data_IF_903558195040
#
_entry.id   IF_903558195040
#
_cell.length_a   1.000
_cell.length_b   1.000
_cell.length_c   1.000
_cell.angle_alpha   90.00
_cell.angle_beta   90.00
_cell.angle_gamma   90.00
#
_symmetry.space_group_name_H-M   'P 1'
#
loop_
_entity.id
_entity.type
_entity.pdbx_description
1 polymer ?
#
# COMPACT_ATOMS: atom_id res chain seq x y z
N UNK A 1 -28.22 30.40 -4.98
CA UNK A 1 -27.66 29.13 -6.05
C UNK A 1 -26.15 29.62 -6.62
N UNK A 2 -25.50 28.94 -5.86
CA UNK A 2 -23.44 29.24 -6.07
C UNK A 2 -23.66 28.80 -7.71
N UNK A 3 -23.43 28.97 -8.55
CA UNK A 3 -23.02 28.54 -9.98
C UNK A 3 -21.71 29.27 -10.32
N UNK A 4 -20.83 29.98 -9.07
CA UNK A 4 -19.59 30.07 -9.59
C UNK A 4 -18.13 29.23 -10.10
N UNK A 5 -18.15 28.27 -9.65
CA UNK A 5 -17.01 27.21 -9.29
C UNK A 5 -16.82 26.30 -10.53
N UNK A 6 -18.01 26.09 -11.07
CA UNK A 6 -18.13 24.90 -12.70
C UNK A 6 -17.54 26.06 -13.68
N UNK A 7 -17.72 27.22 -13.93
CA UNK A 7 -17.35 27.86 -14.92
C UNK A 7 -15.55 27.79 -15.30
N UNK A 8 -14.96 28.26 -14.42
CA UNK A 8 -13.55 28.64 -14.48
C UNK A 8 -12.62 27.20 -14.52
N UNK A 9 -12.94 26.09 -14.76
CA UNK A 9 -11.81 24.74 -14.65
C UNK A 9 -11.88 24.77 -16.38
N UNK A 10 -13.02 25.17 -17.38
CA UNK A 10 -12.95 24.73 -18.39
C UNK A 10 -12.36 25.37 -19.29
N UNK A 11 -12.06 26.76 -18.78
CA UNK A 11 -11.88 28.14 -20.36
C UNK A 11 -10.38 28.39 -20.30
N UNK A 12 -9.79 27.93 -19.45
CA UNK A 12 -8.07 28.55 -19.08
C UNK A 12 -6.87 27.79 -19.04
N UNK A 13 -7.08 26.39 -19.89
CA UNK A 13 -6.07 25.27 -19.00
C UNK A 13 -6.10 24.37 -20.20
N UNK A 14 -6.68 23.96 -21.08
CA UNK A 14 -7.63 22.95 -22.16
C UNK A 14 -7.58 23.74 -23.02
N UNK A 15 -6.59 23.27 -24.16
CA UNK A 15 -7.02 23.56 -26.01
C UNK A 15 -7.51 22.49 -26.35
N UNK A 16 -8.10 22.47 -28.10
CA UNK A 16 -8.72 22.79 -28.90
C UNK A 16 -8.93 20.53 -28.71
N UNK A 17 -7.75 20.00 -27.93
CA UNK A 17 -7.73 18.37 -27.80
C UNK A 17 -9.54 17.64 -27.03
N UNK A 18 -10.12 18.44 -26.24
CA UNK A 18 -11.14 18.21 -25.82
C UNK A 18 -12.34 17.08 -26.49
N UNK A 19 -12.18 17.81 -27.74
CA UNK A 19 -13.26 17.14 -28.93
C UNK A 19 -12.81 15.16 -29.81
N UNK A 20 -12.13 14.41 -28.87
CA UNK A 20 -12.48 13.54 -29.34
C UNK A 20 -13.29 12.77 -28.67
N UNK A 21 -14.77 12.41 -28.92
CA UNK A 21 -15.90 12.29 -28.27
C UNK A 21 -16.09 10.82 -27.64
N UNK A 22 -14.69 10.30 -28.14
CA UNK A 22 -14.73 8.48 -27.65
C UNK A 22 -13.13 7.99 -26.55
N UNK A 23 -12.77 9.04 -25.49
CA UNK A 23 -11.48 8.90 -24.83
C UNK A 23 -11.95 9.17 -23.11
N UNK A 24 -13.12 9.99 -23.52
CA UNK A 24 -13.33 10.56 -21.75
C UNK A 24 -14.36 9.94 -21.31
N UNK A 25 -14.08 9.10 -20.35
CA UNK A 25 -15.21 8.57 -19.30
C UNK A 25 -15.21 9.04 -17.97
N UNK A 26 -16.35 9.05 -17.33
CA UNK A 26 -16.59 9.09 -15.73
C UNK A 26 -16.11 8.47 -14.98
N UNK A 27 -15.45 7.41 -15.06
CA UNK A 27 -14.74 5.73 -14.61
C UNK A 27 -13.29 6.43 -14.40
N UNK A 28 -13.13 7.01 -12.74
CA UNK A 28 -11.93 7.56 -12.36
C UNK A 28 -10.92 6.55 -12.44
N UNK A 29 -11.16 5.00 -12.58
CA UNK A 29 -10.49 4.15 -12.51
C UNK A 29 -9.95 3.62 -13.72
N UNK A 30 -10.68 4.04 -15.05
CA UNK A 30 -10.58 3.66 -16.14
C UNK A 30 -9.19 3.97 -17.04
N UNK A 31 -8.41 5.03 -16.40
CA UNK A 31 -7.22 5.64 -16.88
C UNK A 31 -6.61 4.72 -15.85
N UNK A 32 -6.07 4.22 -14.91
CA UNK A 32 -5.55 3.53 -13.94
C UNK A 32 -5.74 1.77 -14.78
N UNK A 33 -6.74 1.22 -15.14
CA UNK A 33 -6.77 -0.04 -15.35
C UNK A 33 -6.27 -0.16 -17.06
N UNK A 34 -5.78 1.44 -17.51
CA UNK A 34 -5.30 1.32 -18.88
C UNK A 34 -4.07 1.28 -18.85
N UNK A 35 -3.18 2.09 -17.67
CA UNK A 35 -1.76 2.51 -18.02
C UNK A 35 -1.47 1.58 -16.94
N UNK A 36 -1.72 0.83 -15.82
CA UNK A 36 -1.49 0.37 -14.20
C UNK A 36 -2.11 -1.25 -14.26
N UNK A 37 -2.20 -1.59 -15.66
CA UNK A 37 -3.09 -2.97 -15.43
C UNK A 37 -2.83 -3.78 -14.47
N UNK A 38 -1.71 -4.56 -14.23
CA UNK A 38 -1.62 -5.30 -13.40
C UNK A 38 -1.54 -5.07 -11.95
N UNK A 39 -1.23 -3.62 -11.70
CA UNK A 39 -1.12 -3.28 -10.39
C UNK A 39 -2.78 -3.34 -9.67
N UNK A 40 -3.88 -2.50 -10.79
CA UNK A 40 -5.03 -2.59 -10.76
C UNK A 40 -5.77 -4.04 -10.68
N UNK A 41 -5.95 -5.29 -11.08
CA UNK A 41 -5.63 -6.56 -10.86
C UNK A 41 -5.45 -6.97 -9.55
N UNK A 42 -4.23 -6.58 -9.16
CA UNK A 42 -3.98 -6.74 -7.73
C UNK A 42 -4.84 -6.11 -6.68
N UNK A 43 -5.50 -4.81 -6.88
CA UNK A 43 -6.27 -4.10 -6.31
C UNK A 43 -7.81 -4.59 -6.25
N UNK A 44 -8.00 -4.81 -6.87
CA UNK A 44 -9.55 -5.87 -7.05
C UNK A 44 -9.90 -7.14 -6.68
N UNK A 45 -8.18 -7.88 -7.15
CA UNK A 45 -8.05 -9.18 -5.71
C UNK A 45 -8.50 -8.83 -4.71
N UNK A 46 -7.71 -8.10 -3.80
CA UNK A 46 -7.51 -7.58 -2.59
C UNK A 46 -8.89 -6.58 -2.22
N UNK A 47 -9.92 -5.97 -2.74
CA UNK A 47 -10.84 -5.20 -2.43
C UNK A 47 -11.84 -6.14 -2.21
N UNK A 48 -12.66 -7.66 -2.86
CA UNK A 48 -12.66 -9.02 -3.14
C UNK A 48 -12.95 -9.28 -1.34
N UNK A 49 -11.47 -8.83 -0.58
CA UNK A 49 -11.60 -9.65 0.35
C UNK A 49 -11.83 -9.02 1.47
N UNK A 50 -12.55 -7.49 0.83
CA UNK A 50 -13.08 -6.68 1.99
C UNK A 50 -12.49 -6.06 2.67
N UNK A 51 -13.03 -6.18 4.07
CA UNK A 51 -11.77 -4.85 5.46
C UNK A 51 -10.69 -6.39 6.26
N UNK A 52 -9.11 -5.62 5.57
CA UNK A 52 -8.22 -6.43 5.69
C UNK A 52 -7.07 -5.48 6.15
N UNK A 53 -6.17 -6.08 7.00
CA UNK A 53 -4.96 -4.92 7.70
C UNK A 53 -3.89 -5.14 6.36
N UNK A 54 -3.25 -4.42 5.70
CA UNK A 54 -2.07 -4.14 5.01
C UNK A 54 -1.46 -3.89 4.78
N UNK A 55 0.36 -4.01 4.43
CA UNK A 55 0.89 -3.35 4.50
C UNK A 55 1.88 -3.34 2.85
N UNK A 56 2.32 -1.48 2.94
CA UNK A 56 2.56 -1.03 1.17
C UNK A 56 3.23 -0.41 1.60
N UNK A 57 4.13 0.52 0.74
CA UNK A 57 4.74 1.44 0.75
C UNK A 57 4.34 2.26 1.68
N UNK A 58 4.67 3.58 2.33
CA UNK A 58 4.16 4.97 3.04
C UNK A 58 4.30 5.85 1.81
N UNK A 59 3.37 6.38 1.83
CA UNK A 59 3.35 7.82 1.16
C UNK A 59 4.22 8.65 1.96
N UNK A 60 5.25 8.48 1.97
CA UNK A 60 6.35 10.02 2.41
C UNK A 60 6.79 11.03 1.36
N UNK A 61 6.49 10.70 0.48
CA UNK A 61 6.06 11.33 -0.90
C UNK A 61 4.90 12.30 -1.49
N UNK A 62 4.61 12.79 -1.57
CA UNK A 62 3.60 13.69 -1.49
C UNK A 62 3.46 12.82 -3.23
N UNK A 63 1.94 13.22 -3.94
CA UNK A 63 1.72 12.82 -5.48
C UNK A 63 2.46 11.49 -6.29
N UNK A 64 2.89 11.11 -5.06
CA UNK A 64 3.32 9.64 -5.77
C UNK A 64 2.30 8.26 -6.06
N UNK A 65 1.92 8.04 -7.03
CA UNK A 65 1.25 6.72 -6.67
C UNK A 65 1.57 5.11 -5.30
N UNK A 66 1.64 5.53 -4.77
CA UNK A 66 1.94 4.98 -3.42
C UNK A 66 0.98 4.90 -2.27
N UNK A 67 1.15 4.18 -1.38
CA UNK A 67 -0.49 3.51 -0.61
C UNK A 67 -1.80 3.40 -1.67
N UNK A 68 -1.67 3.04 -2.97
CA UNK A 68 -2.66 2.66 -3.66
C UNK A 68 -3.72 1.67 -2.77
N UNK A 69 -3.01 0.38 -2.49
CA UNK A 69 -3.56 -0.56 -2.54
C UNK A 69 -4.88 -0.51 -1.37
N UNK A 70 -4.46 0.89 -0.73
CA UNK A 70 -5.29 0.74 0.62
C UNK A 70 -6.21 2.62 0.73
N UNK A 71 -6.11 3.09 -0.81
CA UNK A 71 -6.77 3.58 -1.39
C UNK A 71 -7.96 3.38 -2.34
N UNK A 72 -7.43 2.21 -3.27
CA UNK A 72 -8.82 1.43 -4.49
C UNK A 72 -9.51 0.50 -3.67
N UNK A 73 -9.48 0.06 -2.16
CA UNK A 73 -10.10 -1.17 -1.85
C UNK A 73 -10.42 -0.42 -0.67
N UNK A 74 -11.19 -1.22 0.48
CA UNK A 74 -11.42 -1.59 1.90
C UNK A 74 -10.33 -2.22 2.31
N UNK A 75 -9.06 -2.25 1.96
CA UNK A 75 -7.98 -2.54 2.34
C UNK A 75 -7.63 -1.47 3.70
N UNK A 76 -6.85 -1.59 5.48
CA UNK A 76 -6.79 -0.73 6.32
C UNK A 76 -5.14 -1.10 6.23
N UNK A 77 -4.31 0.19 5.64
CA UNK A 77 -2.80 -0.16 5.83
C UNK A 77 -2.36 0.34 7.21
N UNK A 78 -1.33 -0.15 7.78
CA UNK A 78 -0.23 -0.20 8.82
C UNK A 78 -0.06 1.51 8.53
N UNK A 79 0.14 2.34 8.05
CA UNK A 79 0.54 3.68 8.12
C UNK A 79 -0.06 3.81 6.14
N UNK A 80 -0.29 4.91 6.39
CA UNK A 80 -1.09 5.95 5.00
C UNK A 80 0.11 6.85 5.18
N UNK A 81 -0.21 8.16 4.01
CA UNK A 81 0.14 9.27 3.90
C UNK A 81 0.71 10.07 4.72
N UNK A 82 1.36 10.76 4.49
CA UNK A 82 2.39 11.61 5.31
C UNK A 82 1.48 12.46 6.12
N UNK A 83 0.82 13.23 5.26
CA UNK A 83 -0.61 13.71 6.10
C UNK A 83 -0.89 13.81 6.66
N UNK A 84 -0.81 12.01 7.34
CA UNK A 84 -1.59 11.69 8.59
C UNK A 84 -0.99 12.18 10.38
N UNK A 85 0.63 12.78 9.70
CA UNK A 85 1.01 13.79 10.86
C UNK A 85 0.38 14.64 11.35
N UNK A 86 -0.53 15.22 10.86
CA UNK A 86 -1.41 16.25 11.35
C UNK A 86 -2.85 15.62 12.28
N UNK A 87 -3.13 14.47 12.01
CA UNK A 87 -3.91 13.43 12.30
C UNK A 87 -3.74 12.85 14.11
N UNK A 88 -2.41 12.10 13.77
CA UNK A 88 -1.61 11.36 14.65
C UNK A 88 -0.34 11.50 15.70
N UNK A 89 -0.04 13.48 14.97
CA UNK A 89 1.20 13.22 15.22
C UNK A 89 2.57 12.66 14.77
N UNK A 90 3.61 13.38 14.97
CA UNK A 90 4.98 13.24 13.50
C UNK A 90 5.12 11.79 14.39
N UNK A 91 5.44 11.74 15.40
CA UNK A 91 6.25 10.86 16.07
C UNK A 91 5.36 9.02 16.08
N UNK A 92 4.12 9.03 16.02
CA UNK A 92 3.41 8.45 15.68
C UNK A 92 3.20 7.68 14.11
N UNK A 93 3.27 8.57 13.61
CA UNK A 93 3.68 8.50 12.35
C UNK A 93 5.24 7.59 11.89
N UNK A 94 6.11 8.49 12.48
CA UNK A 94 7.63 8.09 11.86
C UNK A 94 7.85 6.24 12.04
N UNK A 95 7.12 6.07 13.64
CA UNK A 95 7.45 4.76 13.91
C UNK A 95 6.88 3.90 13.58
N UNK A 96 5.56 4.23 13.16
CA UNK A 96 4.86 3.31 11.86
C UNK A 96 5.57 2.97 11.05
N UNK A 97 6.04 3.80 10.44
CA UNK A 97 6.54 4.41 8.75
C UNK A 97 7.80 3.04 9.33
N UNK A 98 8.83 3.81 10.04
CA UNK A 98 10.02 2.42 10.52
C UNK A 98 9.59 1.43 10.68
N UNK A 99 8.71 0.92 11.24
CA UNK A 99 7.84 -0.53 11.38
C UNK A 99 7.59 -0.94 9.90
N UNK A 100 7.05 -0.46 9.30
CA UNK A 100 7.10 -0.98 7.81
C UNK A 100 8.13 -0.77 6.97
N UNK A 101 9.48 -0.18 6.73
CA UNK A 101 10.36 -0.23 6.35
C UNK A 101 11.44 -1.76 7.51
N UNK A 102 10.92 -1.88 8.19
CA UNK A 102 11.30 -3.58 9.04
C UNK A 102 11.04 -4.69 8.35
N UNK A 103 9.56 -4.59 8.27
CA UNK A 103 8.72 -5.55 7.59
C UNK A 103 9.58 -5.96 5.94
N UNK A 104 9.61 -4.76 5.33
CA UNK A 104 10.33 -5.11 3.92
C UNK A 104 11.65 -5.00 3.86
N UNK A 105 12.65 -5.07 4.99
CA UNK A 105 14.20 -5.04 4.97
C UNK A 105 14.48 -5.38 5.86
N UNK A 106 13.87 -5.95 6.89
CA UNK A 106 14.20 -6.83 8.21
C UNK A 106 14.76 -8.09 8.74
N UNK A 107 15.18 -8.18 9.50
CA UNK A 107 15.39 -9.54 9.74
C UNK A 107 14.41 -10.92 9.81
N UNK A 108 13.94 -11.69 9.29
CA UNK A 108 12.45 -12.64 10.00
C UNK A 108 12.10 -12.87 10.66
N UNK A 109 12.77 -12.20 12.17
CA UNK A 109 12.04 -12.29 13.54
C UNK A 109 11.82 -10.76 13.97
N UNK A 110 12.37 -9.94 13.39
CA UNK A 110 11.36 -8.48 13.28
C UNK A 110 10.21 -8.13 12.17
N UNK A 111 10.40 -8.54 11.38
CA UNK A 111 9.09 -9.32 10.08
C UNK A 111 8.16 -9.84 11.26
N UNK A 112 8.21 -10.64 11.54
CA UNK A 112 7.07 -11.70 12.27
C UNK A 112 6.53 -11.00 13.18
N UNK A 113 7.84 -9.89 13.91
CA UNK A 113 7.51 -9.01 15.05
C UNK A 113 6.12 -8.07 15.20
N UNK A 114 6.86 -7.54 13.79
CA UNK A 114 5.66 -6.60 13.23
C UNK A 114 4.25 -7.04 12.78
N UNK A 115 4.67 -7.99 12.09
CA UNK A 115 3.06 -9.01 11.75
C UNK A 115 2.16 -8.89 12.04
N UNK A 116 2.66 -9.83 13.29
CA UNK A 116 2.16 -9.76 15.02
C UNK A 116 1.34 -8.92 15.28
N UNK A 117 2.47 -7.39 15.38
CA UNK A 117 1.97 -6.59 16.02
C UNK A 117 0.82 -5.33 15.88
N UNK A 118 0.67 -5.71 14.58
CA UNK A 118 -0.45 -4.96 13.76
C UNK A 118 -1.76 -5.61 13.34
N UNK A 119 -1.26 -6.92 13.41
CA UNK A 119 -2.53 -8.12 12.80
C UNK A 119 -2.30 -8.20 11.37
N UNK A 120 -1.64 -7.71 10.50
CA UNK A 120 -1.33 -8.02 9.14
C UNK A 120 -1.70 -9.17 8.22
N UNK A 121 -3.07 -9.42 7.43
CA UNK A 121 -3.74 -10.04 6.90
C UNK A 121 -2.66 -10.56 5.42
N UNK A 122 -1.93 -9.02 4.85
CA UNK A 122 -1.68 -9.08 3.59
C UNK A 122 -0.64 -8.17 3.48
N UNK A 123 0.61 -8.50 2.85
CA UNK A 123 2.03 -8.14 2.18
C UNK A 123 2.10 -8.21 0.95
N UNK A 124 1.41 -6.65 0.52
CA UNK A 124 1.55 -6.31 -0.92
C UNK A 124 3.06 -5.47 -1.12
N UNK A 125 3.68 -6.41 -2.56
CA UNK A 125 4.91 -5.81 -3.57
C UNK A 125 4.39 -5.55 -4.65
N UNK A 126 4.53 -4.33 -5.19
CA UNK A 126 4.10 -3.86 -6.43
C UNK A 126 5.24 -2.70 -6.72
N UNK A 127 5.78 -2.39 -8.07
CA UNK A 127 6.78 -1.54 -7.89
C UNK A 127 7.14 -0.67 -7.57
N UNK A 128 5.92 0.71 -6.18
CA UNK A 128 6.27 1.55 -5.58
C UNK A 128 7.24 0.75 -4.68
N UNK A 129 6.58 -0.11 -4.07
CA UNK A 129 8.02 -0.94 -2.81
C UNK A 129 8.94 -1.35 -3.23
N UNK A 130 9.43 -1.74 -4.82
CA UNK A 130 10.40 -2.55 -5.00
C UNK A 130 11.46 -0.71 -5.29
N UNK A 131 10.43 -0.14 -5.54
CA UNK A 131 11.25 1.23 -6.32
C UNK A 131 11.91 1.87 -4.71
N UNK A 132 10.85 1.94 -3.53
CA UNK A 132 11.59 2.53 -2.34
C UNK A 132 12.68 1.50 -1.58
N UNK A 133 12.42 0.17 -1.74
CA UNK A 133 13.05 -0.81 -0.64
C UNK A 133 14.72 -1.30 -1.26
N UNK A 134 14.18 -1.46 -2.73
CA UNK A 134 14.94 -2.40 -3.38
C UNK A 134 15.02 -3.74 -3.31
N UNK A 135 16.25 -4.20 -2.30
CA UNK A 135 16.08 -5.53 -1.78
C UNK A 135 15.51 -5.83 -0.98
N UNK A 136 13.91 -6.44 -0.99
CA UNK A 136 12.40 -6.54 -0.14
C UNK A 136 13.00 -8.48 0.35
N UNK A 137 12.60 -7.87 1.56
CA UNK A 137 13.42 -9.28 2.67
C UNK A 137 12.23 -10.99 1.87
N UNK A 138 12.70 -11.79 1.70
CA UNK A 138 12.06 -13.32 0.96
C UNK A 138 11.09 -13.52 1.81
N UNK A 139 10.18 -13.24 1.56
CA UNK A 139 8.99 -13.60 2.30
C UNK A 139 8.74 -14.95 2.66
N UNK A 140 8.77 -15.90 1.53
CA UNK A 140 8.15 -17.16 0.69
C UNK A 140 9.73 -17.80 1.69
N UNK A 141 10.51 -18.21 1.83
CA UNK A 141 11.22 -18.03 2.97
C UNK A 141 10.73 -18.35 5.22
N UNK A 142 9.69 -17.56 4.81
CA UNK A 142 9.18 -17.26 6.26
C UNK A 142 7.92 -18.16 6.66
N UNK A 143 8.04 -19.09 6.96
CA UNK A 143 6.79 -19.81 7.59
C UNK A 143 5.48 -18.98 7.89
N UNK A 144 4.26 -19.62 7.89
CA UNK A 144 3.56 -18.94 7.47
C UNK A 144 2.65 -17.68 6.75
N UNK A 145 4.12 -17.75 5.59
CA UNK A 145 3.74 -16.56 4.54
C UNK A 145 3.83 -17.35 3.18
N UNK A 146 2.75 -16.68 2.38
CA UNK A 146 3.34 -17.09 1.51
C UNK A 146 2.28 -16.44 0.47
N UNK A 147 2.54 -16.94 -0.93
CA UNK A 147 2.25 -16.00 -2.20
C UNK A 147 0.19 -16.17 -2.15
N UNK A 148 -0.60 -15.29 -2.15
CA UNK A 148 -1.86 -15.60 -2.02
C UNK A 148 -2.34 -14.54 -3.68
N UNK A 149 -1.65 -14.00 -4.16
CA UNK A 149 -2.05 -13.32 -5.64
C UNK A 149 -0.42 -12.85 -6.25
N UNK A 150 -0.58 -13.30 -7.91
CA UNK A 150 0.65 -12.35 -8.33
C UNK A 150 0.24 -12.61 -9.85
N UNK A 151 0.98 -11.47 -10.26
CA UNK A 151 1.15 -11.29 -11.42
C UNK A 151 2.40 -10.82 -12.23
N UNK A 152 2.30 -9.91 -13.63
CA UNK A 152 3.76 -9.49 -14.10
C UNK A 152 4.00 -7.76 -13.01
N UNK A 153 3.07 -7.36 -12.39
CA UNK A 153 3.24 -5.95 -11.30
C UNK A 153 3.56 -6.27 -10.19
N UNK A 154 2.40 -7.19 -9.56
CA UNK A 154 2.19 -7.33 -8.20
C UNK A 154 2.64 -8.54 -7.56
N UNK A 155 3.22 -8.81 -7.02
CA UNK A 155 2.93 -10.14 -5.72
C UNK A 155 2.33 -9.63 -4.40
N UNK A 156 1.46 -10.00 -3.95
CA UNK A 156 0.79 -10.33 -2.39
C UNK A 156 0.77 -11.64 -1.75
N UNK A 157 1.48 -10.92 -0.62
CA UNK A 157 1.62 -12.49 0.45
C UNK A 157 0.87 -12.13 1.12
N UNK A 158 -0.17 -13.88 1.77
CA UNK A 158 -1.12 -14.19 2.80
C UNK A 158 -0.12 -14.37 4.02
N UNK A 159 -0.57 -13.70 5.11
CA UNK A 159 -0.06 -14.03 6.65
C UNK A 159 -1.04 -14.89 7.45
N UNK A 160 -0.76 -16.07 7.76
CA UNK A 160 -0.82 -17.44 8.67
C UNK A 160 -0.28 -17.14 10.29
N UNK A 161 -1.10 -16.18 10.79
CA UNK A 161 -0.64 -15.87 12.25
C UNK A 161 -0.40 -17.46 13.23
N UNK A 162 -1.12 -18.15 12.97
CA UNK A 162 -0.91 -19.80 13.39
C UNK A 162 0.46 -20.46 12.90
N UNK A 163 0.68 -20.17 12.13
CA UNK A 163 1.88 -20.94 11.60
C UNK A 163 2.87 -20.06 11.19
N UNK A 164 3.30 -18.89 11.46
CA UNK A 164 4.07 -17.36 11.82
C UNK A 164 5.01 -18.01 13.10
N UNK A 165 6.10 -18.93 13.48
CA UNK A 165 7.41 -18.98 14.08
C UNK A 165 6.75 -17.95 15.56
N UNK A 166 7.15 -18.45 16.82
CA UNK A 166 7.30 -17.81 17.54
C UNK A 166 8.61 -16.74 17.65
N UNK A 167 8.78 -15.57 18.35
CA UNK A 167 9.34 -14.41 18.05
C UNK A 167 10.42 -14.78 19.52
N UNK A 168 11.33 -15.08 19.65
CA UNK A 168 12.55 -15.05 21.00
C UNK A 168 11.95 -14.06 21.90
N UNK A 169 11.69 -13.87 23.33
CA UNK A 169 11.69 -13.09 23.68
C UNK A 169 13.26 -12.67 23.97
N UNK A 170 13.11 -11.36 24.36
CA UNK A 170 14.74 -10.32 24.27
C UNK A 170 15.45 -11.13 25.60
N UNK A 171 16.29 -11.44 25.56
CA UNK A 171 17.40 -12.46 26.11
C UNK A 171 17.86 -10.69 27.10
N UNK A 172 17.17 -10.54 28.26
CA UNK A 172 17.31 -9.58 29.39
C UNK A 172 18.57 -10.30 30.32
N UNK A 173 19.69 -9.96 29.67
CA UNK A 173 20.89 -10.30 30.62
C UNK A 173 20.96 -8.97 31.48
N UNK A 174 20.18 -9.21 32.72
CA UNK A 174 21.07 -7.89 33.88
C UNK A 174 22.68 -8.37 33.53
N UNK A 175 23.49 -7.41 33.86
CA UNK A 175 24.40 -7.17 34.48
C UNK A 175 25.10 -6.13 35.09
#
# INVERSE_FOLDING_TARGET
MSLPFAGLVVYHEVGDDVLSPGEGTLDGLAIHDQHRQGEMEAMYWLDERGRTTIVEAPGRDSYRWRNSASVFTDAVSVVGWVHQVGYRGESAYDTRATHVETLYTGSPESVISTLRRYGVDYIYVGPGEREVFGDITDFERIDGISVAFENEAVTIFAVDHQQLPPVSAPVTGYV
#
